data_IF_637632137628
#
_entry.id   IF_637632137628
#
_cell.length_a   1.000
_cell.length_b   1.000
_cell.length_c   1.000
_cell.angle_alpha   90.00
_cell.angle_beta   90.00
_cell.angle_gamma   90.00
#
_symmetry.space_group_name_H-M   'P 1'
#
loop_
_entity.id
_entity.type
_entity.pdbx_description
1 polymer ?
#
# COMPACT_ATOMS: atom_id res chain seq x y z
N UNK A 1 -28.16 18.15 -12.56
CA UNK A 1 -26.92 19.25 -11.68
C UNK A 1 -26.64 18.28 -10.35
N UNK A 2 -27.60 17.39 -9.48
CA UNK A 2 -27.15 17.78 -8.24
C UNK A 2 -27.10 15.53 -8.35
N UNK A 3 -27.31 14.97 -9.83
CA UNK A 3 -27.32 13.90 -9.46
C UNK A 3 -26.13 13.64 -10.17
N UNK A 4 -25.70 14.36 -11.22
CA UNK A 4 -24.03 14.09 -12.02
C UNK A 4 -23.04 14.75 -10.40
N UNK A 5 -22.91 15.35 -9.25
CA UNK A 5 -21.84 15.36 -8.20
C UNK A 5 -21.98 14.32 -7.46
N UNK A 6 -22.96 13.47 -6.99
CA UNK A 6 -23.65 12.82 -6.27
C UNK A 6 -22.95 11.58 -6.96
N UNK A 7 -22.95 11.06 -8.20
CA UNK A 7 -22.27 9.89 -8.96
C UNK A 7 -21.03 10.35 -8.85
N UNK A 8 -20.27 10.76 -8.86
CA UNK A 8 -18.98 11.17 -9.12
C UNK A 8 -18.45 11.29 -7.65
N UNK A 9 -19.14 11.35 -6.34
CA UNK A 9 -18.99 11.35 -5.55
C UNK A 9 -18.95 9.66 -4.91
N UNK A 10 -19.63 9.12 -5.25
CA UNK A 10 -20.08 7.80 -5.32
C UNK A 10 -18.85 6.90 -5.92
N UNK A 11 -18.57 7.44 -7.14
CA UNK A 11 -16.74 6.86 -7.99
C UNK A 11 -16.04 7.27 -6.99
N UNK A 12 -15.56 8.36 -6.69
CA UNK A 12 -14.19 8.51 -5.87
C UNK A 12 -14.14 8.07 -4.67
N UNK A 13 -15.20 7.42 -3.77
CA UNK A 13 -15.58 6.54 -3.40
C UNK A 13 -15.29 5.38 -2.63
N UNK A 14 -15.63 4.61 -4.70
CA UNK A 14 -15.53 3.59 -4.83
C UNK A 14 -13.67 3.12 -5.30
N UNK A 15 -13.24 4.39 -5.84
CA UNK A 15 -11.43 3.93 -6.23
C UNK A 15 -11.48 3.95 -4.89
N UNK A 16 -11.23 4.99 -4.14
CA UNK A 16 -10.50 5.08 -2.82
C UNK A 16 -10.69 3.65 -2.06
N UNK A 17 -11.94 2.69 -2.00
CA UNK A 17 -11.86 1.90 -1.22
C UNK A 17 -11.07 0.61 -1.97
N UNK A 18 -10.67 0.72 -2.78
CA UNK A 18 -9.58 -0.18 -4.08
C UNK A 18 -7.94 0.63 -3.18
N UNK A 19 -7.86 1.35 -2.66
CA UNK A 19 -6.59 2.07 -2.42
C UNK A 19 -5.82 0.68 -1.51
N UNK A 20 -4.51 0.15 -1.87
CA UNK A 20 -4.09 -0.90 -0.81
C UNK A 20 -3.79 -0.01 0.62
N UNK A 21 -3.80 -0.71 1.52
CA UNK A 21 -3.55 -0.54 3.15
C UNK A 21 -2.30 0.00 3.08
N UNK A 22 -1.03 -0.41 2.83
CA UNK A 22 -0.09 0.22 2.68
C UNK A 22 0.24 1.75 2.42
N UNK A 23 -0.18 1.94 1.17
CA UNK A 23 -0.17 3.16 0.77
C UNK A 23 -1.10 3.86 1.70
N UNK A 24 -2.06 3.52 2.26
CA UNK A 24 -3.06 4.31 3.18
C UNK A 24 -2.60 4.36 4.35
N UNK A 25 -1.70 3.94 4.51
CA UNK A 25 -0.92 3.93 6.11
C UNK A 25 0.17 4.74 5.92
N UNK A 26 0.79 5.07 4.75
CA UNK A 26 2.14 6.28 3.87
C UNK A 26 1.24 7.09 3.81
N UNK A 27 0.21 7.54 3.47
CA UNK A 27 -0.93 8.74 3.35
C UNK A 27 -1.48 9.34 4.25
N UNK A 28 -1.97 8.48 5.48
CA UNK A 28 -2.02 8.89 7.15
C UNK A 28 -1.13 9.39 8.00
N UNK A 29 0.59 8.84 7.50
CA UNK A 29 1.42 8.98 8.44
C UNK A 29 1.76 10.34 7.95
N UNK A 30 2.28 10.69 6.51
CA UNK A 30 2.71 11.89 6.24
C UNK A 30 1.24 12.86 5.92
N UNK A 31 0.16 12.67 6.54
CA UNK A 31 -1.34 13.79 6.36
C UNK A 31 -1.23 14.36 5.36
N UNK A 32 -1.02 13.38 4.08
CA UNK A 32 -1.45 13.93 2.67
C UNK A 32 -3.01 13.90 3.00
N UNK A 33 -3.93 15.30 2.11
CA UNK A 33 -4.51 15.99 2.45
C UNK A 33 -5.70 14.44 1.70
N UNK A 34 -6.44 14.55 1.90
CA UNK A 34 -7.89 13.37 1.43
C UNK A 34 -8.37 13.69 0.15
N UNK A 35 -8.52 15.26 0.13
CA UNK A 35 -8.92 15.37 -1.47
C UNK A 35 -7.69 15.11 -2.78
N UNK A 36 -6.91 15.12 -2.07
CA UNK A 36 -5.80 14.60 -3.18
C UNK A 36 -5.24 13.33 -2.97
N UNK A 37 -5.79 12.58 -2.05
CA UNK A 37 -5.80 11.01 -2.10
C UNK A 37 -7.24 10.08 -2.90
N UNK A 38 -8.35 11.12 -3.21
CA UNK A 38 -9.71 10.93 -3.92
C UNK A 38 -8.98 11.05 -5.27
N UNK A 39 -8.46 12.52 -5.48
CA UNK A 39 -8.01 12.35 -7.09
C UNK A 39 -7.06 11.55 -7.55
N UNK A 40 -6.07 10.89 -6.45
CA UNK A 40 -5.23 10.22 -7.06
C UNK A 40 -5.70 8.27 -7.25
N UNK A 41 -6.62 8.36 -6.38
CA UNK A 41 -7.52 6.93 -6.34
C UNK A 41 -7.81 7.14 -7.27
N UNK A 42 -9.18 8.45 -8.07
CA UNK A 42 -9.89 7.92 -9.19
C UNK A 42 -9.14 8.07 -10.25
N UNK A 43 -7.64 8.37 -9.98
CA UNK A 43 -6.37 8.47 -11.32
C UNK A 43 -5.84 7.10 -11.32
N UNK A 44 -6.37 6.04 -10.50
CA UNK A 44 -5.72 5.23 -10.62
C UNK A 44 -4.77 4.67 -10.16
N UNK A 45 -4.40 5.49 -9.06
CA UNK A 45 -3.06 5.45 -8.58
C UNK A 45 -3.43 4.86 -6.85
N UNK A 46 -3.65 3.15 -7.18
CA UNK A 46 -4.04 2.22 -6.15
C UNK A 46 -3.05 1.81 -4.80
N UNK A 47 -2.30 1.27 -5.90
CA UNK A 47 -1.18 0.53 -4.94
C UNK A 47 0.80 1.82 -4.75
N UNK A 48 1.03 1.13 -3.56
CA UNK A 48 2.32 1.58 -3.40
C UNK A 48 3.25 2.01 -4.41
N UNK A 49 3.45 0.86 -5.78
CA UNK A 49 4.45 1.27 -7.05
C UNK A 49 3.88 2.18 -7.88
N UNK A 50 2.74 2.23 -7.94
CA UNK A 50 1.88 3.37 -8.77
C UNK A 50 2.10 4.70 -8.51
N UNK A 51 2.33 4.77 -6.71
CA UNK A 51 2.65 5.76 -6.50
C UNK A 51 3.93 6.28 -5.98
N UNK A 52 4.61 5.11 -6.36
CA UNK A 52 6.26 5.79 -6.23
C UNK A 52 6.88 6.51 -7.72
N UNK A 53 5.94 5.66 -8.51
CA UNK A 53 6.18 6.42 -10.37
C UNK A 53 5.50 7.98 -10.87
N UNK A 54 5.16 8.33 -9.55
CA UNK A 54 4.32 9.84 -9.58
C UNK A 54 4.96 11.04 -10.23
N UNK A 55 6.42 10.62 -10.21
CA UNK A 55 7.60 11.75 -10.86
C UNK A 55 8.62 10.91 -10.38
N UNK A 56 9.75 11.38 -11.12
CA UNK A 56 10.81 11.18 -11.23
C UNK A 56 12.02 12.37 -10.23
N UNK A 57 11.44 13.10 -10.04
CA UNK A 57 12.42 13.87 -9.01
C UNK A 57 11.08 14.47 -8.17
N UNK A 58 11.37 15.45 -6.70
CA UNK A 58 10.71 16.26 -6.15
C UNK A 58 10.14 17.08 -6.56
N UNK A 59 10.40 17.72 -7.57
CA UNK A 59 10.06 19.17 -8.56
C UNK A 59 9.09 18.52 -9.72
N UNK A 60 9.21 17.58 -9.87
CA UNK A 60 8.39 16.84 -11.03
C UNK A 60 6.95 16.45 -9.86
N UNK A 61 7.30 15.81 -8.78
CA UNK A 61 5.84 15.44 -7.95
C UNK A 61 4.97 16.89 -7.89
N UNK A 62 6.08 18.04 -7.25
CA UNK A 62 5.14 19.06 -6.73
C UNK A 62 4.65 19.99 -8.24
N UNK A 63 5.08 19.79 -9.31
CA UNK A 63 4.15 19.80 -11.01
C UNK A 63 3.25 19.57 -10.54
N UNK A 64 2.89 17.90 -10.49
CA UNK A 64 1.71 17.39 -10.60
C UNK A 64 0.79 17.94 -9.28
N UNK A 65 1.45 17.88 -8.44
CA UNK A 65 0.62 18.33 -6.83
C UNK A 65 -0.02 19.87 -7.43
N UNK A 66 0.52 21.02 -8.00
CA UNK A 66 -0.06 22.22 -8.51
C UNK A 66 -1.06 21.91 -9.85
N UNK A 67 -0.39 21.14 -10.95
CA UNK A 67 -1.35 20.86 -12.14
C UNK A 67 -2.79 19.94 -11.46
N UNK A 68 -2.83 18.84 -10.79
CA UNK A 68 -3.32 17.88 -11.34
C UNK A 68 -4.03 17.85 -10.44
N UNK A 69 -3.68 17.93 -8.72
CA UNK A 69 -3.92 18.04 -7.54
C UNK A 69 -4.44 19.22 -6.91
N UNK A 70 -4.72 20.25 -7.56
CA UNK A 70 -5.39 21.51 -6.87
C UNK A 70 -4.15 22.07 -5.54
N UNK A 71 -3.18 21.61 -5.71
CA UNK A 71 -1.90 21.47 -4.40
C UNK A 71 -1.45 23.14 -4.64
N UNK A 72 -1.84 24.00 -4.97
CA UNK A 72 -1.25 25.46 -5.17
C UNK A 72 -0.44 25.82 -4.35
N UNK A 73 0.87 26.27 -4.25
CA UNK A 73 1.91 26.83 -3.33
C UNK A 73 1.73 28.24 -3.33
N UNK A 74 1.01 28.69 -3.30
CA UNK A 74 0.01 30.55 -3.31
C UNK A 74 -0.25 30.56 -1.77
N UNK A 75 -0.52 29.43 -1.21
CA UNK A 75 -0.31 30.34 0.04
C UNK A 75 0.41 28.92 0.91
N UNK A 76 0.38 28.68 2.62
CA UNK A 76 0.90 28.31 3.67
C UNK A 76 0.41 27.04 3.49
N UNK A 77 -1.08 26.99 3.45
CA UNK A 77 -1.34 25.51 3.80
C UNK A 77 -1.21 24.73 2.16
N UNK A 78 -1.01 24.88 1.42
CA UNK A 78 -0.76 24.07 0.34
C UNK A 78 0.41 24.11 -0.08
N UNK A 79 1.19 24.84 0.51
CA UNK A 79 3.01 23.99 0.68
C UNK A 79 3.05 23.41 1.63
N UNK A 80 2.45 23.43 2.71
CA UNK A 80 2.29 22.15 3.91
C UNK A 80 1.29 20.84 3.10
N UNK A 81 0.71 21.29 2.21
CA UNK A 81 0.13 19.70 1.27
C UNK A 81 0.65 19.08 0.40
N UNK A 82 1.74 19.95 -0.30
CA UNK A 82 2.54 19.43 -1.40
C UNK A 82 3.57 19.09 -0.74
N UNK A 83 4.03 19.89 0.86
CA UNK A 83 5.43 18.98 1.49
C UNK A 83 4.91 17.54 1.94
N UNK A 84 3.77 17.66 2.38
CA UNK A 84 3.04 15.99 2.92
C UNK A 84 3.29 14.76 1.81
N UNK A 85 2.49 15.62 0.38
CA UNK A 85 2.31 14.48 -0.87
C UNK A 85 3.92 14.27 -1.24
N UNK A 86 4.99 15.00 -1.02
CA UNK A 86 6.20 14.81 -1.51
C UNK A 86 7.48 13.68 -0.32
N UNK A 87 6.96 13.93 0.58
CA UNK A 87 7.27 13.12 1.73
C UNK A 87 7.12 11.61 1.60
N UNK A 88 5.11 11.23 1.14
CA UNK A 88 4.79 10.57 1.29
C UNK A 88 5.10 9.63 0.60
N UNK A 89 5.44 10.57 -1.02
CA UNK A 89 5.81 10.06 -2.13
C UNK A 89 7.58 9.53 -2.05
N UNK A 90 8.28 10.00 -1.24
CA UNK A 90 9.73 9.57 -0.97
C UNK A 90 9.99 8.87 -0.32
N UNK A 91 8.51 8.43 0.64
CA UNK A 91 8.85 7.40 1.85
C UNK A 91 8.28 6.17 0.55
N UNK A 92 7.26 6.12 -0.01
CA UNK A 92 7.12 5.35 -1.17
C UNK A 92 8.13 4.96 -1.98
N UNK A 93 8.46 5.70 -2.64
CA UNK A 93 10.04 4.99 -3.39
C UNK A 93 11.14 4.43 -2.94
N UNK A 94 11.34 4.89 -1.70
CA UNK A 94 12.35 3.92 -0.41
C UNK A 94 11.62 2.24 -0.07
N UNK A 95 10.77 2.28 -0.02
CA UNK A 95 9.73 1.11 -0.10
C UNK A 95 9.66 0.09 -0.75
N UNK A 96 9.39 0.67 -2.27
CA UNK A 96 9.95 0.11 -3.03
C UNK A 96 10.99 -0.38 -3.94
N UNK A 97 12.14 -0.01 -3.87
CA UNK A 97 13.17 0.22 -3.63
C UNK A 97 13.73 -0.96 -2.88
N UNK A 98 13.57 -0.78 -1.36
CA UNK A 98 14.15 -2.19 -0.40
C UNK A 98 13.12 -3.02 -1.07
N UNK A 99 12.25 -3.02 -1.25
CA UNK A 99 11.27 -4.53 -1.75
C UNK A 99 11.97 -5.19 -3.19
N UNK A 100 12.26 -4.55 -3.92
CA UNK A 100 13.06 -4.93 -5.01
C UNK A 100 14.36 -5.52 -4.90
N UNK A 101 14.95 -4.60 -3.88
CA UNK A 101 16.76 -5.21 -3.73
C UNK A 101 16.24 -6.59 -3.32
N UNK A 102 15.38 -6.64 -1.87
CA UNK A 102 15.11 -8.10 -1.17
C UNK A 102 14.33 -8.74 -2.58
N UNK A 103 13.52 -8.82 -3.29
CA UNK A 103 12.91 -10.13 -4.55
C UNK A 103 14.69 -10.23 -5.48
N UNK A 104 15.23 -9.32 -5.86
CA UNK A 104 16.40 -9.72 -6.09
C UNK A 104 17.24 -10.64 -5.77
N UNK A 105 17.78 -10.58 -4.01
CA UNK A 105 18.61 -10.53 -3.46
C UNK A 105 18.26 -12.48 -3.36
N UNK A 106 16.62 -12.81 -3.04
CA UNK A 106 16.35 -14.19 -2.84
C UNK A 106 16.68 -14.80 -4.42
N UNK A 107 15.75 -14.15 -5.35
CA UNK A 107 15.69 -14.72 -6.72
C UNK A 107 17.60 -15.23 -6.73
N UNK A 108 18.88 -14.12 -7.01
CA UNK A 108 20.10 -14.80 -6.88
C UNK A 108 20.46 -15.70 -6.39
N UNK A 109 20.17 -15.95 -4.78
CA UNK A 109 20.01 -16.93 -3.58
C UNK A 109 19.24 -18.05 -4.06
N UNK A 110 18.05 -18.44 -4.74
CA UNK A 110 17.64 -18.89 -5.01
C UNK A 110 16.99 -19.31 -3.27
N UNK A 111 16.56 -18.34 -2.50
CA UNK A 111 16.14 -18.69 -1.47
C UNK A 111 14.80 -17.68 -1.47
N UNK A 112 13.74 -18.32 -0.50
CA UNK A 112 11.79 -17.62 -0.05
C UNK A 112 12.48 -16.26 -0.07
N UNK A 113 11.50 -15.23 -0.82
CA UNK A 113 11.36 -14.04 -0.35
C UNK A 113 10.97 -14.09 0.87
N UNK A 114 11.73 -13.04 1.33
CA UNK A 114 11.02 -13.01 3.07
C UNK A 114 10.37 -11.77 2.81
N UNK A 115 8.97 -12.22 3.90
CA UNK A 115 7.98 -11.37 3.41
C UNK A 115 8.27 -9.85 4.30
N UNK A 116 8.02 -8.75 3.84
CA UNK A 116 8.07 -8.03 4.59
C UNK A 116 7.12 -7.50 6.18
N UNK A 117 7.30 -6.97 6.82
CA UNK A 117 6.15 -7.26 8.07
C UNK A 117 5.24 -6.29 7.81
N UNK A 118 5.06 -5.19 6.59
CA UNK A 118 3.80 -4.39 6.06
C UNK A 118 3.31 -5.66 5.39
N UNK A 119 3.46 -6.42 4.77
CA UNK A 119 2.60 -7.32 3.98
C UNK A 119 2.27 -8.16 4.84
N UNK A 120 3.13 -8.90 5.82
CA UNK A 120 2.05 -9.44 6.92
C UNK A 120 0.78 -8.79 7.90
N UNK A 121 1.26 -7.76 7.98
CA UNK A 121 -0.13 -7.09 8.50
C UNK A 121 -1.50 -6.87 7.70
N UNK A 122 -1.14 -6.48 6.09
CA UNK A 122 -2.04 -6.73 5.65
C UNK A 122 -2.38 -7.79 5.09
N UNK A 123 -2.02 -8.74 5.15
CA UNK A 123 -2.52 -10.27 4.80
C UNK A 123 -3.21 -10.37 5.74
N UNK A 124 -3.14 -10.10 7.47
CA UNK A 124 -3.84 -9.74 9.33
C UNK A 124 -5.07 -9.59 8.29
N UNK A 125 -4.93 -8.14 7.98
CA UNK A 125 -5.95 -7.33 7.91
C UNK A 125 -7.00 -8.08 6.99
N UNK A 126 -6.87 -8.35 5.59
CA UNK A 126 -7.63 -8.79 4.79
C UNK A 126 -8.13 -10.46 4.87
N UNK A 127 -7.01 -10.89 5.57
CA UNK A 127 -8.01 -11.96 6.64
C UNK A 127 -8.76 -11.46 7.36
N UNK A 128 -8.96 -10.36 8.47
CA UNK A 128 -10.27 -10.01 9.44
C UNK A 128 -11.27 -9.53 8.31
N UNK A 129 -10.63 -9.09 7.73
CA UNK A 129 -11.63 -7.55 6.66
C UNK A 129 -12.76 -9.04 5.69
N UNK A 130 -12.32 -9.99 5.27
CA UNK A 130 -13.18 -11.04 4.85
C UNK A 130 -13.62 -12.16 5.18
N UNK A 131 -13.31 -12.44 7.07
CA UNK A 131 -14.03 -12.96 7.64
C UNK A 131 -14.83 -12.50 8.74
N UNK A 132 -14.55 -11.86 8.99
CA UNK A 132 -15.22 -10.38 9.50
C UNK A 132 -15.47 -10.62 11.12
N UNK A 133 -14.50 -10.81 11.17
CA UNK A 133 -13.63 -10.96 12.73
C UNK A 133 -12.16 -10.69 12.98
N UNK A 134 -11.65 -10.27 14.38
CA UNK A 134 -9.99 -9.91 14.55
C UNK A 134 -9.50 -11.21 14.82
N UNK A 135 -8.30 -11.60 14.69
CA UNK A 135 -7.86 -12.71 14.76
C UNK A 135 -7.11 -12.98 15.97
N UNK A 136 -7.44 -13.62 17.49
CA UNK A 136 -6.61 -13.59 17.93
C UNK A 136 -5.10 -13.89 18.16
N UNK A 137 -4.22 -13.23 19.14
CA UNK A 137 -3.00 -13.99 18.70
C UNK A 137 -2.64 -15.01 18.92
N UNK A 138 -3.16 -15.65 19.81
CA UNK A 138 -3.03 -17.33 19.97
C UNK A 138 -3.53 -18.01 18.20
N UNK A 139 -3.96 -17.85 17.48
CA UNK A 139 -4.25 -17.95 15.95
C UNK A 139 -3.43 -17.64 15.38
N UNK A 140 -3.15 -16.08 15.25
CA UNK A 140 -1.83 -16.36 14.39
C UNK A 140 -1.15 -17.08 13.66
N UNK A 141 -1.19 -17.18 12.70
CA UNK A 141 0.09 -18.29 12.32
C UNK A 141 1.43 -17.94 12.33
N UNK A 142 2.42 -18.41 12.65
CA UNK A 142 3.87 -18.33 12.97
C UNK A 142 4.40 -17.93 11.54
N UNK A 143 5.55 -16.48 11.67
CA UNK A 143 6.01 -15.60 10.02
C UNK A 143 6.64 -16.87 9.60
N UNK A 144 7.55 -17.68 9.78
CA UNK A 144 7.68 -18.88 9.08
C UNK A 144 6.89 -19.54 8.39
N UNK A 145 5.80 -20.25 8.76
CA UNK A 145 5.06 -20.65 8.35
C UNK A 145 3.86 -19.62 7.33
N UNK A 146 4.02 -18.68 7.18
CA UNK A 146 2.86 -17.88 6.28
C UNK A 146 4.26 -17.59 5.22
N UNK A 147 5.24 -17.70 5.37
CA UNK A 147 6.50 -17.51 4.55
C UNK A 147 6.24 -19.02 3.79
N UNK A 148 6.52 -19.99 4.45
CA UNK A 148 6.30 -20.96 3.85
C UNK A 148 5.00 -21.33 2.53
N UNK A 149 4.11 -20.63 3.21
CA UNK A 149 2.48 -20.97 2.37
C UNK A 149 2.83 -20.01 1.31
N UNK A 150 3.45 -18.91 1.70
CA UNK A 150 3.09 -17.81 0.33
C UNK A 150 3.85 -18.33 -0.84
N UNK A 151 5.04 -19.15 -0.31
CA UNK A 151 6.18 -19.77 -1.24
C UNK A 151 5.44 -21.01 -2.01
N UNK A 152 4.80 -21.80 -1.57
CA UNK A 152 4.02 -23.04 -2.27
C UNK A 152 2.94 -22.65 -3.41
N UNK A 153 2.33 -21.22 -2.66
CA UNK A 153 1.31 -20.37 -3.40
C UNK A 153 2.12 -20.09 -4.74
N UNK A 154 3.33 -19.19 -4.68
CA UNK A 154 4.13 -18.68 -5.78
C UNK A 154 4.28 -19.85 -6.53
N UNK A 155 5.35 -20.58 -6.01
CA UNK A 155 5.58 -21.61 -6.93
C UNK A 155 4.45 -22.42 -7.81
N UNK A 156 3.48 -22.95 -6.99
CA UNK A 156 1.98 -24.08 -7.28
C UNK A 156 1.95 -25.14 -6.43
N UNK A 157 2.98 -25.53 -6.18
CA UNK A 157 3.45 -26.68 -5.14
C UNK A 157 2.83 -26.48 -3.65
N UNK A 158 1.57 -27.43 -3.66
CA UNK A 158 1.12 -27.20 -1.97
C UNK A 158 1.60 -28.59 -1.45
N UNK A 159 2.06 -28.75 -0.12
CA UNK A 159 2.34 -29.62 0.10
C UNK A 159 1.21 -29.43 1.86
N UNK A 160 0.89 -30.60 2.42
CA UNK A 160 -0.19 -30.74 3.56
C UNK A 160 0.89 -30.44 4.67
N UNK A 161 0.66 -29.82 5.41
CA UNK A 161 1.71 -29.50 6.63
C UNK A 161 0.88 -30.05 7.76
N UNK A 162 1.60 -30.51 8.78
CA UNK A 162 1.36 -31.05 10.38
C UNK A 162 0.93 -29.72 10.91
N UNK A 163 -0.24 -29.82 11.88
CA UNK A 163 -0.84 -28.83 12.38
C UNK A 163 -0.08 -28.64 14.19
N UNK A 164 0.87 -29.26 13.67
CA UNK A 164 2.14 -28.42 14.91
C UNK A 164 2.69 -27.60 14.61
N UNK A 165 2.95 -27.71 13.06
CA UNK A 165 3.70 -26.59 12.08
C UNK A 165 3.40 -24.97 11.89
N UNK A 166 1.83 -24.86 11.97
CA UNK A 166 0.63 -23.66 11.48
C UNK A 166 1.04 -23.29 13.26
N UNK A 167 0.93 -24.01 14.00
CA UNK A 167 1.15 -22.93 15.30
C UNK A 167 2.25 -22.82 15.90
N UNK A 168 3.08 -21.20 16.12
CA UNK A 168 4.07 -21.42 16.53
C UNK A 168 3.97 -21.76 17.97
N UNK A 169 4.31 -22.33 19.25
CA UNK A 169 3.92 -22.64 20.66
C UNK A 169 5.29 -21.85 21.26
#
# INVERSE_FOLDING_TARGET
MADAAALAEAEARAAYDKVATDLLTIWDEKKVPMAARRTLAVSGCVDLSLFAQLGESREKVREVCSRHLGLGADNLAGIMSQGALVSAWECARKFVDVRHEVEAEARALRQPVQIIKNDHLNMRKQYEDSNGGELEDRHVPGHSYVESQFEQCTEGEYKAESLKEVFSI
#
